data_IF_089902276395
#
_entry.id   IF_089902276395
#
_cell.length_a   1.000
_cell.length_b   1.000
_cell.length_c   1.000
_cell.angle_alpha   90.00
_cell.angle_beta   90.00
_cell.angle_gamma   90.00
#
_symmetry.space_group_name_H-M   'P 1'
#
loop_
_entity.id
_entity.type
_entity.pdbx_description
1 polymer ?
#
# COMPACT_ATOMS: atom_id res chain seq x y z
N UNK A 1 -5.13 3.09 18.98
CA UNK A 1 -3.85 2.17 18.52
C UNK A 1 -4.03 1.18 19.88
N UNK A 2 -3.95 -0.17 19.03
CA UNK A 2 -3.88 -1.50 20.12
C UNK A 2 -2.67 -1.80 20.27
N UNK A 3 -2.63 -1.92 21.59
CA UNK A 3 -1.26 -2.47 22.08
C UNK A 3 -1.30 -3.92 22.90
N UNK A 4 -0.49 -4.37 23.31
CA UNK A 4 -0.11 -5.43 23.97
C UNK A 4 0.65 -5.38 25.04
N UNK A 5 -0.02 -5.62 26.28
CA UNK A 5 0.95 -5.57 27.93
C UNK A 5 2.17 -6.57 27.45
N UNK A 6 3.64 -5.83 28.05
CA UNK A 6 4.85 -6.77 27.60
C UNK A 6 4.80 -7.31 28.93
N UNK A 7 4.31 -6.39 30.47
CA UNK A 7 3.83 -6.84 31.97
C UNK A 7 2.47 -7.01 32.50
N UNK A 8 2.69 -7.57 33.30
CA UNK A 8 1.29 -7.48 33.53
C UNK A 8 1.54 -6.33 34.84
N UNK A 9 0.32 -5.39 35.28
CA UNK A 9 0.18 -4.12 35.97
C UNK A 9 -0.56 -4.13 36.81
N UNK A 10 -0.38 -3.94 38.06
CA UNK A 10 -1.55 -3.83 38.96
C UNK A 10 -2.31 -2.08 39.33
N UNK A 11 -3.24 -1.65 39.13
CA UNK A 11 -3.49 -0.71 39.55
C UNK A 11 -3.29 -0.05 40.62
N UNK A 12 -2.78 1.04 41.21
CA UNK A 12 -2.59 1.62 42.67
C UNK A 12 -3.57 2.16 42.52
N UNK A 13 -3.81 3.50 41.69
CA UNK A 13 -4.60 4.60 41.83
C UNK A 13 -5.73 4.23 41.13
N UNK A 14 -7.27 4.56 41.51
CA UNK A 14 -8.61 4.28 41.01
C UNK A 14 -8.89 4.67 39.40
N UNK A 15 -8.30 5.41 38.58
CA UNK A 15 -8.10 5.75 37.53
C UNK A 15 -7.30 4.64 36.55
N UNK A 16 -6.40 3.72 37.51
CA UNK A 16 -6.13 2.97 36.63
C UNK A 16 -6.42 1.94 36.31
N UNK A 17 -6.01 0.75 35.42
CA UNK A 17 -6.60 0.04 34.88
C UNK A 17 -5.26 -1.32 35.07
N UNK A 18 -5.56 -2.27 36.05
CA UNK A 18 -5.23 -3.69 36.15
C UNK A 18 -4.81 -4.42 34.91
N UNK A 19 -3.85 -4.66 34.56
CA UNK A 19 -3.94 -6.32 32.90
C UNK A 19 -2.79 -6.92 33.56
N UNK A 20 -2.70 -7.91 32.68
CA UNK A 20 -1.64 -9.08 32.85
C UNK A 20 -1.16 -8.98 31.45
N UNK A 21 0.58 -9.32 31.32
CA UNK A 21 1.15 -9.68 30.59
C UNK A 21 0.79 -10.23 29.30
N UNK A 22 0.30 -10.06 27.66
CA UNK A 22 -0.25 -10.58 27.26
C UNK A 22 -1.34 -10.03 26.96
N UNK A 23 -1.81 -8.93 27.70
CA UNK A 23 -3.78 -8.29 27.30
C UNK A 23 -3.08 -7.47 26.20
N UNK A 24 -4.68 -7.77 25.42
CA UNK A 24 -4.62 -6.58 24.45
C UNK A 24 -5.03 -5.16 24.92
N UNK A 25 -4.21 -4.06 24.89
CA UNK A 25 -4.66 -2.93 25.53
C UNK A 25 -5.13 -1.94 24.43
N UNK A 26 -6.30 -1.26 24.30
CA UNK A 26 -6.47 -0.26 23.17
C UNK A 26 -6.70 0.52 24.13
N UNK A 27 -5.56 1.69 23.59
CA UNK A 27 -4.78 2.71 23.59
C UNK A 27 -6.03 3.78 23.01
N UNK A 28 -6.77 4.74 23.78
CA UNK A 28 -7.49 5.75 23.10
C UNK A 28 -6.77 7.17 23.14
N UNK A 29 -6.00 7.50 23.97
CA UNK A 29 -5.49 8.72 24.06
C UNK A 29 -3.90 8.25 24.34
N UNK A 30 -3.22 9.66 23.64
CA UNK A 30 -1.44 9.31 24.17
C UNK A 30 -1.01 10.96 24.49
N UNK A 31 -0.97 11.24 25.29
CA UNK A 31 -0.21 12.74 25.76
C UNK A 31 0.80 12.70 25.59
N UNK A 32 1.55 13.17 24.64
CA UNK A 32 3.17 13.82 24.71
C UNK A 32 4.12 13.41 25.72
N UNK A 33 3.15 14.45 26.82
CA UNK A 33 4.12 14.71 28.21
C UNK A 33 3.95 14.28 29.17
N UNK A 34 2.94 13.01 28.95
CA UNK A 34 2.76 12.01 29.60
C UNK A 34 3.24 10.79 29.81
N UNK A 35 3.78 9.51 30.44
CA UNK A 35 3.77 8.38 30.99
C UNK A 35 3.07 7.38 31.01
N UNK A 36 1.93 8.23 30.91
CA UNK A 36 0.90 7.26 30.67
C UNK A 36 0.03 7.14 29.50
N UNK A 37 -1.31 6.77 29.20
CA UNK A 37 -1.85 6.17 28.24
C UNK A 37 -3.59 6.43 28.49
N UNK A 38 -4.14 6.72 28.16
CA UNK A 38 -5.65 6.93 28.74
C UNK A 38 -6.17 5.25 27.64
N UNK A 39 -6.21 4.29 28.31
CA UNK A 39 -6.98 3.01 27.57
C UNK A 39 -7.91 2.50 27.76
N UNK A 40 -8.45 1.24 27.20
CA UNK A 40 -9.65 0.49 27.37
C UNK A 40 -8.93 -1.27 27.59
N UNK A 41 -9.85 -1.87 28.69
CA UNK A 41 -8.77 -3.18 28.82
C UNK A 41 -10.60 -3.50 28.92
N UNK A 42 -11.08 -4.58 28.02
CA UNK A 42 -12.13 -5.49 28.69
C UNK A 42 -13.12 -4.36 29.08
N UNK A 43 -13.58 -3.23 28.30
CA UNK A 43 -14.64 -2.24 28.29
C UNK A 43 -14.91 -1.41 29.77
N UNK A 44 -13.19 -1.51 30.50
CA UNK A 44 -13.21 -0.61 31.81
C UNK A 44 -12.32 0.24 30.52
N UNK A 45 -12.26 2.12 31.10
CA UNK A 45 -11.55 2.46 30.83
C UNK A 45 -10.88 3.48 32.09
N UNK A 46 -9.27 3.63 32.01
CA UNK A 46 -8.52 4.50 32.68
C UNK A 46 -6.91 4.31 31.92
N UNK A 47 -6.15 4.46 33.06
CA UNK A 47 -4.96 4.51 32.38
C UNK A 47 -3.77 3.26 33.05
N UNK A 48 -2.62 3.67 31.89
CA UNK A 48 -1.93 2.16 31.73
C UNK A 48 -0.29 2.85 31.61
N UNK A 49 0.45 2.62 31.86
CA UNK A 49 1.57 2.69 31.73
C UNK A 49 2.56 2.72 30.40
N UNK A 50 3.13 3.60 29.75
CA UNK A 50 3.75 3.25 28.00
C UNK A 50 4.70 2.46 28.57
N UNK A 51 5.41 2.26 29.30
CA UNK A 51 6.73 1.37 29.33
C UNK A 51 6.55 0.16 29.53
N UNK A 52 4.91 -0.20 29.84
CA UNK A 52 4.43 -1.71 30.30
C UNK A 52 3.52 -2.15 28.87
N UNK A 53 3.68 -1.47 27.77
CA UNK A 53 2.50 -2.00 26.67
C UNK A 53 3.57 -1.66 25.58
N UNK A 54 3.63 -2.81 24.54
CA UNK A 54 3.93 -2.45 22.75
C UNK A 54 2.78 -2.09 22.23
N UNK A 55 2.70 -1.12 21.35
CA UNK A 55 2.09 -0.36 20.67
C UNK A 55 1.91 -1.12 19.64
N UNK A 56 1.07 -2.13 19.31
CA UNK A 56 1.05 -2.94 17.92
C UNK A 56 0.87 -2.34 16.53
N UNK A 57 2.56 -2.49 16.08
CA UNK A 57 2.29 -1.48 14.79
C UNK A 57 1.42 -2.33 13.75
N UNK A 58 0.20 -1.03 13.62
CA UNK A 58 -1.24 -1.43 12.81
C UNK A 58 -0.62 -1.62 11.16
N UNK A 59 -0.49 -2.61 10.52
CA UNK A 59 -0.26 -2.77 9.45
C UNK A 59 0.21 -1.68 8.12
N UNK A 60 -1.01 -1.17 8.46
CA UNK A 60 -1.32 0.16 7.44
C UNK A 60 -0.79 1.61 7.97
N UNK A 61 -0.08 1.84 9.73
CA UNK A 61 0.66 2.62 10.12
C UNK A 61 1.82 2.69 9.77
N UNK A 62 2.71 3.15 9.07
CA UNK A 62 3.90 3.14 8.43
C UNK A 62 4.80 4.18 9.21
N UNK A 63 4.37 4.86 10.19
CA UNK A 63 5.22 6.07 10.50
C UNK A 63 6.08 7.43 10.37
N UNK A 64 6.94 7.37 10.54
CA UNK A 64 7.67 8.81 9.89
C UNK A 64 8.28 8.17 8.11
N UNK A 65 7.47 7.48 7.33
CA UNK A 65 7.89 7.26 5.88
C UNK A 65 7.46 8.43 5.08
N UNK A 66 8.52 8.47 4.41
CA UNK A 66 8.40 9.73 3.01
C UNK A 66 7.16 9.29 1.55
N UNK A 67 6.99 10.58 1.50
CA UNK A 67 5.86 10.41 0.29
C UNK A 67 6.49 9.36 -0.68
N UNK A 68 7.87 10.03 -0.92
CA UNK A 68 8.27 8.66 -2.04
C UNK A 68 8.41 7.41 -1.65
N UNK A 69 8.23 6.97 -0.68
CA UNK A 69 9.22 5.66 0.22
C UNK A 69 7.49 4.97 -0.11
N UNK A 70 6.23 5.36 0.39
CA UNK A 70 5.06 5.10 0.55
C UNK A 70 4.59 4.95 -0.92
N UNK A 71 4.93 5.92 -1.84
CA UNK A 71 4.66 5.62 -3.32
C UNK A 71 5.20 4.47 -3.99
N UNK A 72 6.44 4.09 -3.23
CA UNK A 72 7.46 3.00 -3.92
C UNK A 72 6.89 1.76 -3.11
N UNK A 73 6.12 1.56 -2.11
CA UNK A 73 5.50 0.76 -1.63
C UNK A 73 4.06 0.40 -1.64
N UNK A 74 3.38 1.45 -2.14
CA UNK A 74 1.87 1.00 -2.78
C UNK A 74 1.70 0.71 -4.37
N UNK A 75 2.55 1.52 -4.91
CA UNK A 75 2.62 1.35 -6.61
C UNK A 75 2.49 0.24 -7.11
N UNK A 76 1.79 -0.63 -8.04
CA UNK A 76 1.75 -1.83 -7.80
C UNK A 76 0.70 -2.88 -7.10
N UNK A 77 -0.15 -2.26 -5.85
CA UNK A 77 -0.60 -3.30 -5.25
C UNK A 77 -2.29 -2.58 -5.39
N UNK A 78 -2.91 -3.71 -4.87
CA UNK A 78 -4.41 -3.42 -5.39
C UNK A 78 -4.73 -2.18 -5.00
N UNK A 79 -5.76 -1.83 -6.05
CA UNK A 79 -6.75 -0.88 -5.60
C UNK A 79 -7.15 -1.13 -4.22
N UNK A 80 -6.93 0.14 -3.44
CA UNK A 80 -7.69 0.42 -1.96
C UNK A 80 -6.18 -0.10 -0.77
N UNK A 81 -5.39 -1.19 -1.29
CA UNK A 81 -4.69 -0.99 -0.21
C UNK A 81 -3.16 0.23 0.05
N UNK A 82 -3.31 0.14 1.55
CA UNK A 82 -3.23 1.72 2.25
C UNK A 82 -1.92 1.76 2.83
N UNK A 83 -1.54 3.24 3.51
CA UNK A 83 -1.01 3.07 4.14
C UNK A 83 -1.04 4.40 4.73
N UNK A 84 -0.99 4.68 6.67
CA UNK A 84 -0.64 6.30 7.16
C UNK A 84 0.57 6.44 7.70
N UNK A 85 0.91 7.63 7.04
CA UNK A 85 2.28 8.22 7.71
C UNK A 85 2.19 9.42 7.98
N UNK A 86 3.35 9.92 8.75
CA UNK A 86 3.48 11.30 9.16
C UNK A 86 3.81 12.12 8.14
N UNK A 87 3.47 13.31 8.34
CA UNK A 87 3.37 14.33 6.68
C UNK A 87 4.90 15.19 7.31
N UNK A 88 5.61 15.09 6.35
CA UNK A 88 7.31 15.41 6.23
C UNK A 88 6.82 16.96 6.07
N UNK A 89 5.94 16.86 5.85
CA UNK A 89 6.04 18.83 5.37
C UNK A 89 5.14 19.30 6.07
N UNK A 90 4.67 18.82 7.09
CA UNK A 90 3.72 19.48 8.41
C UNK A 90 3.93 18.74 9.73
N UNK A 91 4.76 19.02 10.95
CA UNK A 91 5.21 18.24 12.08
C UNK A 91 3.72 18.22 12.64
N UNK A 92 3.05 17.06 13.03
CA UNK A 92 2.00 16.53 13.74
C UNK A 92 0.96 16.61 12.53
N UNK A 93 0.87 16.21 11.22
CA UNK A 93 -0.03 16.07 10.34
C UNK A 93 0.58 14.84 10.10
N UNK A 94 -1.13 14.01 9.44
CA UNK A 94 -0.78 12.60 9.27
C UNK A 94 -1.13 12.64 7.38
N UNK A 95 -0.70 11.75 6.38
CA UNK A 95 -1.38 11.69 5.51
C UNK A 95 -1.41 10.28 5.40
N UNK A 96 -2.76 9.97 4.62
CA UNK A 96 -3.02 8.18 4.04
C UNK A 96 -2.87 7.95 2.49
N UNK A 97 -2.05 7.22 2.75
CA UNK A 97 -1.41 7.00 0.77
C UNK A 97 -2.32 5.99 0.56
N UNK A 98 -3.05 5.88 -0.81
CA UNK A 98 -3.61 4.60 -1.27
C UNK A 98 -3.18 4.89 -2.10
N UNK A 99 -2.94 3.13 -2.80
CA UNK A 99 -3.03 2.68 -4.16
C UNK A 99 -3.89 2.74 -4.78
N UNK A 100 -3.93 3.01 -5.95
CA UNK A 100 -5.25 2.78 -7.42
C UNK A 100 -4.83 1.95 -8.30
N UNK A 101 -3.63 1.11 -8.30
CA UNK A 101 -2.96 0.30 -8.75
C UNK A 101 -2.17 0.72 -9.77
N UNK A 102 -2.22 1.85 -10.94
CA UNK A 102 -1.11 2.37 -11.19
C UNK A 102 -0.44 3.71 -11.05
N UNK A 103 -1.35 4.32 -9.68
CA UNK A 103 -0.41 5.52 -9.14
C UNK A 103 -1.13 5.37 -7.84
N UNK A 104 -0.55 6.04 -6.82
CA UNK A 104 -0.77 6.40 -5.62
C UNK A 104 -1.67 7.77 -5.34
N UNK A 105 -2.60 8.16 -4.77
CA UNK A 105 -3.27 9.12 -4.34
C UNK A 105 -2.57 9.07 -2.63
N UNK A 106 -2.68 10.68 -2.26
CA UNK A 106 -2.46 11.16 -0.99
C UNK A 106 -3.38 12.00 -0.29
N UNK A 107 -4.17 11.52 0.54
CA UNK A 107 -5.13 12.22 1.15
C UNK A 107 -4.87 13.07 2.99
N UNK A 108 -4.79 14.07 2.78
CA UNK A 108 -3.91 15.10 4.19
C UNK A 108 -5.03 14.53 5.30
N UNK A 109 -4.70 13.86 6.37
CA UNK A 109 -5.43 13.96 7.55
C UNK A 109 -5.00 14.89 8.48
N UNK A 110 -5.96 15.65 8.97
CA UNK A 110 -6.27 16.95 9.50
C UNK A 110 -6.31 16.88 10.69
N UNK A 111 -5.56 16.71 11.83
CA UNK A 111 -5.18 16.36 13.16
C UNK A 111 -5.88 18.01 14.03
N UNK A 112 -6.61 18.06 15.00
CA UNK A 112 -7.27 19.08 15.12
C UNK A 112 -8.03 18.86 16.89
N UNK A 113 -7.29 19.11 18.09
CA UNK A 113 -8.43 19.07 19.18
C UNK A 113 -8.44 17.67 19.42
N UNK A 114 -7.75 16.48 19.36
CA UNK A 114 -8.01 15.31 19.15
C UNK A 114 -8.89 14.47 17.94
N UNK A 115 -9.61 15.41 17.14
CA UNK A 115 -9.71 15.02 16.26
C UNK A 115 -9.42 15.08 14.81
N UNK A 116 -9.36 13.71 14.24
CA UNK A 116 -8.46 13.21 12.67
C UNK A 116 -9.94 13.70 11.70
N UNK A 117 -9.81 14.47 10.38
CA UNK A 117 -10.75 14.21 8.82
C UNK A 117 -9.19 14.21 8.36
N UNK A 118 -10.23 13.68 6.76
CA UNK A 118 -9.96 13.53 5.28
C UNK A 118 -10.53 14.98 4.74
N UNK A 119 -11.62 14.54 4.84
CA UNK A 119 -12.92 15.57 3.88
C UNK A 119 -13.84 16.36 5.17
N UNK A 120 -15.39 16.04 4.97
CA UNK A 120 -15.97 16.62 5.94
C UNK A 120 -16.36 15.85 7.24
N UNK A 121 -15.99 14.61 7.68
CA UNK A 121 -15.84 13.23 8.17
C UNK A 121 -15.03 13.72 9.50
N UNK A 122 -15.35 13.90 10.89
CA UNK A 122 -14.18 13.92 11.47
C UNK A 122 -14.55 12.63 12.52
N UNK A 123 -13.16 12.22 12.99
CA UNK A 123 -13.12 11.19 13.92
C UNK A 123 -12.56 11.15 14.80
N UNK A 124 -12.73 10.58 16.00
CA UNK A 124 -11.74 10.60 17.28
C UNK A 124 -10.51 9.70 17.51
N UNK A 125 -10.55 8.90 16.54
CA UNK A 125 -9.19 8.48 16.57
C UNK A 125 -8.74 7.90 14.79
N UNK A 126 -7.37 8.33 14.47
CA UNK A 126 -6.96 7.24 12.80
C UNK A 126 -7.61 6.08 12.89
N UNK A 127 -7.35 5.11 13.79
CA UNK A 127 -8.53 4.00 13.86
C UNK A 127 -10.04 4.03 13.43
N UNK A 128 -10.55 4.43 14.09
CA UNK A 128 -11.94 5.12 13.68
C UNK A 128 -12.28 5.48 12.36
N UNK A 129 -11.36 6.34 11.76
CA UNK A 129 -11.18 6.93 10.33
C UNK A 129 -11.00 5.60 9.53
N UNK A 130 -9.68 5.08 9.88
CA UNK A 130 -9.50 3.89 8.59
C UNK A 130 -10.98 2.79 8.54
N UNK A 131 -11.21 2.43 10.05
CA UNK A 131 -12.41 1.80 9.85
C UNK A 131 -13.47 2.07 9.20
N UNK A 132 -13.84 3.56 9.24
CA UNK A 132 -15.23 4.09 8.24
C UNK A 132 -14.55 4.20 6.59
N UNK A 133 -13.20 4.32 6.06
CA UNK A 133 -13.13 4.29 4.75
C UNK A 133 -12.61 2.95 4.34
N UNK A 134 -13.03 1.88 5.53
CA UNK A 134 -12.90 0.52 4.77
C UNK A 134 -14.59 -0.43 4.26
N UNK A 135 -15.59 0.67 4.63
CA UNK A 135 -16.76 0.25 3.97
C UNK A 135 -17.42 1.39 3.44
N UNK A 136 -16.53 2.58 3.25
CA UNK A 136 -17.23 3.85 2.55
C UNK A 136 -15.74 3.85 1.87
N UNK A 137 -16.34 4.96 0.72
CA UNK A 137 -15.57 5.22 -0.34
C UNK A 137 -14.70 6.13 0.34
N UNK A 138 -13.21 6.37 -0.26
CA UNK A 138 -12.52 7.29 0.33
C UNK A 138 -12.82 8.34 -0.93
N UNK A 139 -12.66 7.84 -2.11
CA UNK A 139 -13.12 8.53 -3.84
C UNK A 139 -14.40 9.30 -4.00
N UNK A 140 -14.03 10.25 -4.67
CA UNK A 140 -15.61 10.81 -4.97
C UNK A 140 -16.01 10.27 -6.11
N UNK A 141 -15.30 10.05 -7.11
CA UNK A 141 -15.79 9.54 -8.81
C UNK A 141 -15.66 7.90 -9.04
N UNK A 142 -14.38 7.18 -8.01
CA UNK A 142 -14.65 5.77 -7.87
C UNK A 142 -15.15 4.91 -6.15
N UNK A 143 -15.53 3.96 -6.58
CA UNK A 143 -15.51 3.04 -5.18
C UNK A 143 -14.64 2.67 -5.52
N UNK A 144 -13.49 3.88 -4.12
CA UNK A 144 -12.26 2.83 -3.33
C UNK A 144 -12.39 2.68 -2.24
N UNK A 145 -12.49 1.74 -1.42
CA UNK A 145 -12.54 1.39 -0.12
C UNK A 145 -11.23 1.11 0.90
N UNK A 146 -10.51 1.25 1.59
CA UNK A 146 -9.88 0.59 2.03
C UNK A 146 -9.09 -0.58 2.70
N UNK A 147 -8.08 -1.13 2.55
CA UNK A 147 -7.62 -2.34 3.14
C UNK A 147 -6.55 -2.73 3.25
N UNK A 148 -5.95 -3.47 4.10
CA UNK A 148 -5.11 -3.71 4.50
C UNK A 148 -3.80 -4.43 3.66
N UNK A 149 -2.46 -3.73 3.85
CA UNK A 149 -1.70 -4.21 3.45
C UNK A 149 -1.77 -5.19 3.62
N UNK A 150 -1.32 -6.54 2.24
CA UNK A 150 -1.14 -8.04 2.84
C UNK A 150 0.02 -7.84 4.04
N UNK A 151 -0.42 -8.95 5.16
CA UNK A 151 0.20 -9.18 6.17
C UNK A 151 1.52 -10.21 6.30
N UNK A 152 1.77 -10.46 4.45
CA UNK A 152 3.42 -11.17 4.60
C UNK A 152 3.87 -9.77 3.57
N UNK A 153 5.02 -9.86 3.80
CA UNK A 153 5.73 -8.98 2.84
C UNK A 153 5.16 -9.17 0.88
N UNK A 154 5.07 -8.38 0.22
CA UNK A 154 4.76 -9.34 -1.24
C UNK A 154 5.99 -10.14 -1.21
N UNK A 155 5.93 -11.72 -1.38
CA UNK A 155 7.42 -12.16 -1.64
C UNK A 155 8.04 -11.50 -2.59
N UNK A 156 9.27 -10.92 -2.40
CA UNK A 156 9.96 -9.72 -3.09
C UNK A 156 10.25 -10.24 -4.18
N UNK A 157 9.46 -9.24 -4.89
CA UNK A 157 8.97 -9.70 -6.76
C UNK A 157 10.41 -9.61 -7.14
N UNK A 158 11.06 -10.63 -7.35
CA UNK A 158 12.56 -10.32 -7.97
C UNK A 158 12.76 -9.90 -8.91
N UNK A 159 13.42 -8.67 -9.41
CA UNK A 159 12.91 -7.73 -10.25
C UNK A 159 12.73 -8.54 -11.54
N UNK A 160 11.33 -7.95 -11.74
CA UNK A 160 10.74 -9.00 -12.72
C UNK A 160 12.20 -8.59 -14.02
N UNK A 161 12.45 -9.58 -14.94
CA UNK A 161 13.81 -10.15 -15.50
C UNK A 161 13.02 -8.97 -16.29
N UNK A 162 14.20 -7.72 -16.81
CA UNK A 162 13.69 -6.81 -17.66
C UNK A 162 13.16 -7.32 -18.94
N UNK A 163 11.73 -6.93 -19.16
CA UNK A 163 10.98 -7.28 -20.41
C UNK A 163 11.96 -7.50 -21.47
N UNK A 164 11.54 -8.54 -22.19
CA UNK A 164 12.73 -9.21 -23.14
C UNK A 164 12.83 -8.09 -24.22
N UNK A 165 14.11 -7.63 -24.40
CA UNK A 165 14.11 -6.50 -25.64
C UNK A 165 14.01 -7.26 -27.08
N UNK A 166 14.32 -8.40 -27.27
CA UNK A 166 14.55 -9.11 -28.57
C UNK A 166 13.41 -10.50 -28.46
N UNK A 167 12.99 -10.97 -29.38
CA UNK A 167 12.88 -12.05 -29.56
C UNK A 167 13.03 -12.69 -30.75
N UNK A 168 13.16 -13.85 -31.43
CA UNK A 168 13.69 -14.51 -32.51
C UNK A 168 12.08 -15.37 -33.20
N UNK A 169 11.67 -15.21 -34.09
CA UNK A 169 10.93 -15.96 -34.64
C UNK A 169 11.16 -16.82 -35.12
N UNK A 170 10.25 -17.51 -34.49
CA UNK A 170 9.43 -19.55 -34.73
C UNK A 170 9.37 -19.75 -36.04
N UNK A 171 8.31 -18.57 -36.40
CA UNK A 171 8.01 -19.25 -38.41
C UNK A 171 7.79 -18.04 -38.61
N UNK A 172 7.55 -18.22 -39.97
CA UNK A 172 7.69 -17.15 -41.29
C UNK A 172 6.24 -16.51 -41.11
N UNK A 173 5.97 -15.19 -40.82
CA UNK A 173 4.84 -14.12 -40.64
C UNK A 173 4.70 -13.11 -42.05
N UNK A 174 4.07 -13.39 -42.52
CA UNK A 174 4.03 -12.82 -43.91
C UNK A 174 2.13 -12.05 -43.89
N UNK A 175 2.01 -11.38 -43.10
CA UNK A 175 0.64 -10.62 -43.14
C UNK A 175 0.40 -9.80 -44.15
N UNK A 176 -1.05 -9.91 -44.49
CA UNK A 176 -1.32 -9.03 -45.85
C UNK A 176 -1.68 -7.92 -45.58
N UNK A 177 -1.06 -6.99 -44.36
CA UNK A 177 -1.65 -5.17 -43.42
C UNK A 177 -0.20 -5.05 -43.73
N UNK A 178 -0.38 -3.89 -43.62
CA UNK A 178 0.69 -2.57 -43.65
C UNK A 178 1.12 -3.09 -42.21
N UNK A 179 -0.17 -2.44 -41.55
CA UNK A 179 -0.08 -2.50 -40.04
C UNK A 179 1.01 -3.67 -39.20
N UNK A 180 0.73 -4.85 -39.67
CA UNK A 180 1.49 -6.26 -39.02
C UNK A 180 2.74 -6.03 -39.46
N UNK A 181 3.66 -6.61 -38.92
CA UNK A 181 5.20 -6.77 -38.84
C UNK A 181 5.62 -8.19 -39.72
N UNK A 182 6.12 -7.96 -40.67
CA UNK A 182 6.92 -8.95 -41.79
C UNK A 182 8.15 -9.46 -41.26
N UNK A 183 8.37 -10.59 -40.77
CA UNK A 183 9.63 -11.39 -40.09
C UNK A 183 9.45 -13.05 -40.84
N UNK A 184 10.70 -13.46 -41.06
CA UNK A 184 11.16 -15.12 -41.32
C UNK A 184 11.30 -15.84 -40.19
N UNK A 185 11.26 -17.04 -39.98
CA UNK A 185 11.99 -17.71 -39.01
C UNK A 185 13.25 -17.78 -39.05
N UNK A 186 13.96 -17.74 -38.00
CA UNK A 186 15.17 -17.06 -37.85
C UNK A 186 15.66 -15.80 -37.40
N UNK A 187 14.53 -14.86 -37.91
CA UNK A 187 14.40 -12.96 -37.56
C UNK A 187 14.64 -12.50 -36.19
N UNK A 188 15.42 -11.60 -35.98
CA UNK A 188 15.75 -11.22 -34.22
C UNK A 188 14.54 -10.33 -34.64
N UNK A 189 13.44 -9.61 -34.04
CA UNK A 189 12.75 -8.78 -33.78
C UNK A 189 12.63 -7.61 -32.64
N UNK A 190 12.97 -6.43 -32.97
CA UNK A 190 13.51 -5.84 -31.31
C UNK A 190 12.24 -5.71 -30.63
N UNK A 191 11.61 -6.02 -29.41
CA UNK A 191 10.52 -5.84 -28.86
C UNK A 191 9.85 -4.31 -28.44
N UNK A 192 9.25 -3.93 -28.55
CA UNK A 192 8.95 -2.30 -28.48
C UNK A 192 7.76 -2.40 -27.36
N UNK A 193 6.68 -3.11 -27.48
CA UNK A 193 5.57 -3.18 -26.42
C UNK A 193 5.24 -4.72 -26.78
N UNK A 194 4.82 -5.29 -25.45
CA UNK A 194 4.72 -6.37 -25.03
C UNK A 194 3.52 -6.47 -23.90
N UNK A 195 2.98 -5.09 -23.94
CA UNK A 195 2.00 -5.13 -22.64
C UNK A 195 1.04 -5.72 -22.80
N UNK A 196 0.68 -5.90 -24.00
CA UNK A 196 -0.73 -7.01 -23.90
C UNK A 196 -0.96 -8.43 -24.90
N UNK A 197 -1.34 -9.00 -24.22
CA UNK A 197 -1.57 -10.93 -24.68
C UNK A 197 -1.41 -11.29 -25.96
N UNK A 198 -2.17 -10.55 -26.75
CA UNK A 198 -2.93 -10.88 -27.87
C UNK A 198 -2.08 -10.28 -28.88
N UNK A 199 -1.41 -8.75 -28.62
CA UNK A 199 -0.51 -8.44 -30.27
C UNK A 199 0.06 -8.19 -29.28
N UNK A 200 1.79 -7.78 -30.04
CA UNK A 200 2.88 -7.15 -29.15
C UNK A 200 3.50 -6.63 -30.99
N UNK A 201 4.39 -5.52 -30.49
CA UNK A 201 4.74 -4.65 -31.22
C UNK A 201 5.79 -4.74 -31.36
N UNK A 202 6.95 -4.75 -32.33
CA UNK A 202 7.94 -4.87 -32.43
C UNK A 202 8.83 -4.38 -33.96
N UNK A 203 10.20 -4.18 -34.03
CA UNK A 203 10.98 -4.07 -35.17
C UNK A 203 11.48 -4.84 -35.94
N UNK A 204 11.64 -5.11 -37.20
CA UNK A 204 12.11 -6.32 -37.48
C UNK A 204 12.79 -5.72 -39.24
N UNK A 205 14.17 -5.92 -39.49
CA UNK A 205 14.53 -5.13 -40.93
C UNK A 205 14.21 -3.71 -41.28
N UNK A 206 14.43 -3.19 -40.27
CA UNK A 206 13.74 -1.61 -40.40
C UNK A 206 12.57 -1.04 -40.61
N UNK A 207 11.40 -2.42 -40.36
CA UNK A 207 10.03 -1.76 -40.35
C UNK A 207 9.44 -2.40 -38.62
N UNK A 208 8.69 -1.48 -38.45
CA UNK A 208 8.06 -1.48 -37.20
C UNK A 208 6.06 -2.36 -37.94
N UNK A 209 6.02 -2.69 -36.90
CA UNK A 209 4.46 -3.07 -36.90
C UNK A 209 4.09 -4.14 -35.45
N UNK A 210 2.63 -4.66 -35.70
CA UNK A 210 2.40 -5.77 -34.62
C UNK A 210 2.55 -7.11 -35.30
N UNK A 211 2.48 -7.89 -34.46
CA UNK A 211 2.48 -9.39 -34.77
C UNK A 211 2.01 -10.20 -33.48
N UNK A 212 1.40 -11.48 -33.80
CA UNK A 212 1.06 -12.08 -32.06
C UNK A 212 2.09 -12.64 -31.39
N UNK A 213 2.23 -12.80 -30.17
CA UNK A 213 3.36 -13.55 -29.52
C UNK A 213 3.88 -14.38 -29.89
N UNK A 214 2.61 -15.83 -30.31
CA UNK A 214 2.66 -17.12 -30.50
C UNK A 214 3.84 -17.53 -31.76
N UNK A 215 4.31 -16.60 -32.38
CA UNK A 215 4.71 -16.50 -33.59
C UNK A 215 6.37 -16.54 -33.50
N UNK A 216 6.82 -16.27 -32.06
CA UNK A 216 8.17 -15.82 -31.63
C UNK A 216 8.09 -16.14 -30.33
N UNK A 217 9.82 -16.48 -30.06
CA UNK A 217 10.13 -17.03 -28.65
C UNK A 217 10.87 -15.82 -27.98
N UNK A 218 10.68 -15.15 -27.02
CA UNK A 218 11.41 -14.06 -26.54
C UNK A 218 12.76 -14.41 -26.19
N UNK A 219 13.73 -13.65 -25.91
CA UNK A 219 15.21 -13.70 -25.66
C UNK A 219 15.68 -13.28 -24.74
N UNK A 220 15.68 -13.59 -23.27
CA UNK A 220 16.17 -13.13 -21.65
C UNK A 220 17.38 -13.58 -21.95
N UNK A 221 18.15 -12.00 -21.57
CA UNK A 221 19.56 -12.13 -21.34
C UNK A 221 19.93 -12.03 -20.23
#
# INVERSE_FOLDING_TARGET
MEAVALFSFAASEPDEISFQKGDVVKVTEMEEDSCWFTSEIQGKRGYVPENYIYLLPHPWFAGAVSRLEAEERLRWQETGVFLVRESESAPGEFSLSVSYGDRVEHFRVLEGGGQYCIWDKSFCSLNRLVDFYRTHSIAMEKMVCLRDPPSSPPPLRSPSPPPPRLAHALCDYTPRQTSHLHFKRGDIIDLLDCSNSLSWRGRCRGRVGVFPPDYVQPVHH
#
